data_IF_575047292944
#
_entry.id   IF_575047292944
#
_cell.length_a   1.000
_cell.length_b   1.000
_cell.length_c   1.000
_cell.angle_alpha   90.00
_cell.angle_beta   90.00
_cell.angle_gamma   90.00
#
_symmetry.space_group_name_H-M   'P 1'
#
loop_
_entity.id
_entity.type
_entity.pdbx_description
1 polymer ?
#
# COMPACT_ATOMS: atom_id res chain seq x y z
N UNK A 1 -13.10 6.38 -18.69
CA UNK A 1 -11.77 4.89 -18.96
C UNK A 1 -10.28 5.46 -18.85
N UNK A 2 -9.92 6.11 -17.94
CA UNK A 2 -8.75 6.61 -17.92
C UNK A 2 -7.61 5.34 -17.70
N UNK A 3 -6.84 5.59 -18.31
CA UNK A 3 -5.54 4.30 -18.73
C UNK A 3 -4.61 4.72 -17.62
N UNK A 4 -4.99 4.02 -17.01
CA UNK A 4 -3.86 3.58 -15.46
C UNK A 4 -2.07 3.18 -16.22
N UNK A 5 -1.50 4.39 -16.53
CA UNK A 5 0.04 3.85 -16.84
C UNK A 5 0.19 4.09 -15.09
N UNK A 6 1.52 3.67 -15.10
CA UNK A 6 2.40 3.90 -13.97
C UNK A 6 2.78 5.45 -14.11
N UNK A 7 2.20 6.54 -13.77
CA UNK A 7 2.81 7.75 -14.19
C UNK A 7 3.09 8.44 -12.68
N UNK A 8 3.46 9.98 -12.08
CA UNK A 8 4.01 10.09 -11.68
C UNK A 8 3.20 10.61 -9.83
N UNK A 9 1.70 10.77 -10.45
CA UNK A 9 0.83 10.29 -10.01
C UNK A 9 -0.11 8.95 -9.01
N UNK A 10 0.38 7.76 -9.24
CA UNK A 10 0.76 6.92 -8.25
C UNK A 10 1.08 6.64 -7.63
N UNK A 11 2.57 7.22 -7.80
CA UNK A 11 3.90 7.23 -6.82
C UNK A 11 3.70 8.11 -6.03
N UNK A 12 3.23 9.69 -6.26
CA UNK A 12 2.84 10.27 -4.70
C UNK A 12 1.59 9.79 -4.26
N UNK A 13 0.59 9.51 -4.69
CA UNK A 13 -0.36 8.11 -3.98
C UNK A 13 -0.17 7.41 -3.37
N UNK A 14 1.17 6.70 -3.68
CA UNK A 14 1.80 5.41 -2.49
C UNK A 14 2.58 6.29 -1.76
N UNK A 15 3.25 7.39 -1.95
CA UNK A 15 3.89 7.99 -0.70
C UNK A 15 3.58 8.67 0.43
N UNK A 16 2.09 9.24 0.28
CA UNK A 16 0.96 9.64 0.82
C UNK A 16 0.50 8.69 1.93
N UNK A 17 0.20 7.06 1.02
CA UNK A 17 -0.39 6.61 1.22
C UNK A 17 0.74 5.49 2.78
N UNK A 18 1.94 5.90 2.26
CA UNK A 18 2.89 4.95 3.43
C UNK A 18 3.32 6.29 4.46
N UNK A 19 3.59 7.45 4.07
CA UNK A 19 3.66 8.57 5.61
C UNK A 19 2.17 8.15 6.24
N UNK A 20 1.10 8.03 5.58
CA UNK A 20 -0.08 8.24 6.95
C UNK A 20 -0.03 6.53 7.19
N UNK A 21 0.60 5.70 7.09
CA UNK A 21 0.44 4.47 7.56
C UNK A 21 1.51 4.74 8.70
N UNK A 22 2.92 5.45 8.45
CA UNK A 22 3.77 5.52 9.50
C UNK A 22 3.31 6.75 10.73
N UNK A 23 2.60 7.33 10.55
CA UNK A 23 1.99 8.35 11.44
C UNK A 23 0.84 7.47 12.48
N UNK A 24 0.04 6.44 11.97
CA UNK A 24 -1.16 5.67 12.30
C UNK A 24 0.36 4.38 13.10
N UNK A 25 1.35 4.05 13.01
CA UNK A 25 2.58 3.31 13.84
C UNK A 25 2.81 4.36 14.99
N UNK A 26 3.55 5.03 14.33
CA UNK A 26 3.57 6.03 15.42
C UNK A 26 2.15 6.60 16.85
N UNK A 27 1.42 6.34 16.64
CA UNK A 27 -0.10 7.13 17.18
C UNK A 27 -0.15 5.94 17.98
N UNK A 28 -0.29 4.31 17.34
CA UNK A 28 -0.46 3.40 18.07
C UNK A 28 0.70 2.44 19.21
N UNK A 29 2.33 3.31 19.03
CA UNK A 29 3.32 2.61 19.59
C UNK A 29 3.29 3.44 20.69
N UNK A 30 2.95 4.52 20.25
CA UNK A 30 2.86 5.68 22.08
C UNK A 30 2.18 5.16 22.78
N UNK A 31 1.15 3.68 22.55
CA UNK A 31 0.02 3.85 23.89
C UNK A 31 -0.91 4.53 24.25
N UNK A 32 -1.06 5.98 23.90
CA UNK A 32 -1.67 6.56 24.94
C UNK A 32 -3.09 7.21 23.87
N UNK A 33 -3.30 6.79 23.09
CA UNK A 33 -4.77 6.18 21.89
C UNK A 33 -5.87 5.74 23.19
N UNK A 34 -6.94 6.04 23.56
CA UNK A 34 -8.08 5.60 24.42
C UNK A 34 -8.32 4.06 23.19
N UNK A 35 -8.87 3.04 23.85
CA UNK A 35 -8.93 1.72 22.88
C UNK A 35 -9.94 2.32 21.05
N UNK A 36 -11.46 3.02 21.62
CA UNK A 36 -12.17 3.25 20.70
C UNK A 36 -11.02 4.09 19.19
N UNK A 37 -10.11 4.96 20.28
CA UNK A 37 -9.44 5.45 18.86
C UNK A 37 -8.08 4.55 18.36
N UNK A 38 -7.46 3.68 19.27
CA UNK A 38 -6.77 2.88 18.46
C UNK A 38 -7.54 1.87 17.17
N UNK A 39 -8.59 1.75 17.78
CA UNK A 39 -8.92 0.52 16.81
C UNK A 39 -9.65 0.94 15.63
N UNK A 40 -9.67 2.61 15.58
CA UNK A 40 -9.79 3.27 14.43
C UNK A 40 -9.18 3.46 13.69
N UNK A 41 -7.69 3.57 14.27
CA UNK A 41 -6.05 3.66 13.80
C UNK A 41 -6.09 2.98 13.20
N UNK A 42 -5.94 1.20 13.69
CA UNK A 42 -5.75 0.28 13.07
C UNK A 42 -7.09 -0.39 11.98
N UNK A 43 -8.22 0.13 11.94
CA UNK A 43 -9.07 -0.35 10.21
C UNK A 43 -8.49 1.13 9.44
N UNK A 44 -8.20 1.95 9.64
CA UNK A 44 -7.42 3.26 8.78
C UNK A 44 -6.34 2.30 8.00
N UNK A 45 -5.23 1.88 9.24
CA UNK A 45 -4.23 1.06 8.17
C UNK A 45 -4.54 0.66 7.91
N UNK A 46 -5.20 -0.78 8.34
CA UNK A 46 -5.74 -2.09 7.47
C UNK A 46 -6.28 -1.74 5.85
N UNK A 47 -7.05 -0.79 6.15
CA UNK A 47 -7.73 0.09 4.56
C UNK A 47 -5.83 0.35 4.03
N UNK A 48 -5.49 1.26 4.38
CA UNK A 48 -3.84 1.82 3.65
C UNK A 48 -3.38 1.14 2.93
N UNK A 49 -2.89 -0.43 4.18
CA UNK A 49 -1.92 -1.08 3.65
C UNK A 49 -2.32 -1.81 2.34
N UNK A 50 -4.07 -2.58 2.35
CA UNK A 50 -4.73 -2.91 1.11
C UNK A 50 -4.52 -1.88 -0.25
N UNK A 51 -4.47 -0.55 0.02
CA UNK A 51 -4.59 0.47 -1.01
C UNK A 51 -3.04 0.37 -1.94
N UNK A 52 -2.15 0.63 -0.62
CA UNK A 52 -0.94 0.08 -1.37
C UNK A 52 -0.28 -0.71 -1.90
N UNK A 53 -0.83 -2.07 -1.06
CA UNK A 53 -0.64 -3.69 -1.73
C UNK A 53 -1.02 -3.54 -3.30
N UNK A 54 -2.17 -2.93 -3.62
CA UNK A 54 -2.85 -2.76 -4.94
C UNK A 54 -2.23 -1.96 -6.31
N UNK A 55 -1.38 -0.74 -5.67
CA UNK A 55 -1.09 0.24 -6.32
C UNK A 55 0.26 -0.54 -6.36
N UNK A 56 1.05 -1.57 -6.01
CA UNK A 56 2.57 -2.07 -6.38
C UNK A 56 2.09 -3.37 -7.58
N UNK A 57 0.91 -4.00 -7.32
CA UNK A 57 0.25 -4.85 -8.07
C UNK A 57 0.05 -4.56 -9.30
N UNK A 58 -0.81 -3.29 -9.41
CA UNK A 58 -0.38 -2.58 -11.00
C UNK A 58 0.83 -2.10 -11.49
N UNK A 59 1.66 -1.71 -10.57
CA UNK A 59 2.89 -1.12 -10.98
C UNK A 59 3.66 -2.54 -11.47
N UNK A 60 3.87 -3.56 -10.62
CA UNK A 60 4.10 -4.90 -11.12
C UNK A 60 3.49 -5.44 -12.48
N UNK A 61 2.74 -5.74 -12.60
CA UNK A 61 1.81 -5.83 -14.20
C UNK A 61 2.00 -5.11 -15.14
N UNK A 62 2.50 -3.76 -15.10
CA UNK A 62 2.80 -3.09 -16.19
C UNK A 62 4.19 -3.52 -15.89
N UNK A 63 5.32 -3.94 -15.25
CA UNK A 63 6.43 -4.52 -16.25
C UNK A 63 5.95 -5.66 -16.61
N UNK A 64 5.54 -6.29 -16.00
CA UNK A 64 5.28 -7.40 -16.30
C UNK A 64 4.82 -7.75 -18.06
N UNK A 65 4.13 -6.90 -18.27
CA UNK A 65 3.22 -6.72 -19.53
C UNK A 65 4.69 -6.14 -20.57
N UNK A 66 5.56 -5.43 -20.12
CA UNK A 66 6.81 -4.95 -21.18
C UNK A 66 7.48 -6.01 -20.91
N UNK A 67 7.80 -6.53 -19.82
CA UNK A 67 8.89 -7.51 -19.71
C UNK A 67 8.30 -9.14 -19.85
N UNK A 68 8.10 -9.66 -21.84
CA UNK A 68 7.66 -10.92 -21.45
C UNK A 68 8.21 -11.84 -21.13
N UNK A 69 8.53 -11.93 -19.82
CA UNK A 69 9.46 -13.06 -19.15
C UNK A 69 8.02 -14.24 -17.91
N UNK A 70 8.12 -15.14 -18.22
CA UNK A 70 6.71 -15.76 -17.10
C UNK A 70 7.73 -15.49 -15.65
N UNK A 71 6.85 -15.22 -14.42
CA UNK A 71 6.73 -15.03 -13.01
C UNK A 71 7.28 -16.87 -12.77
N UNK A 72 8.48 -16.62 -12.65
CA UNK A 72 8.78 -17.86 -11.59
C UNK A 72 7.77 -18.17 -9.86
N UNK A 73 6.85 -18.90 -10.25
CA UNK A 73 6.47 -18.73 -8.52
C UNK A 73 7.28 -19.29 -7.43
N UNK A 74 7.84 -18.53 -6.99
CA UNK A 74 8.54 -18.88 -5.88
C UNK A 74 7.87 -19.03 -5.04
N UNK A 75 7.43 -20.56 -4.61
CA UNK A 75 6.80 -21.52 -3.58
C UNK A 75 7.00 -20.85 -2.36
N UNK A 76 5.89 -21.07 -1.48
CA UNK A 76 5.86 -20.96 0.11
C UNK A 76 7.22 -21.68 0.70
N UNK A 77 7.64 -20.54 1.29
CA UNK A 77 8.78 -21.16 2.51
C UNK A 77 8.20 -20.21 3.21
#
# INVERSE_FOLDING_TARGET
METDNAGPDQLDRYEEIIQRLEEIVRLLESGKAPLGESLRLYQEAKTLSERANRLLERAEALLTQTDNHPKEVLGEF
#
